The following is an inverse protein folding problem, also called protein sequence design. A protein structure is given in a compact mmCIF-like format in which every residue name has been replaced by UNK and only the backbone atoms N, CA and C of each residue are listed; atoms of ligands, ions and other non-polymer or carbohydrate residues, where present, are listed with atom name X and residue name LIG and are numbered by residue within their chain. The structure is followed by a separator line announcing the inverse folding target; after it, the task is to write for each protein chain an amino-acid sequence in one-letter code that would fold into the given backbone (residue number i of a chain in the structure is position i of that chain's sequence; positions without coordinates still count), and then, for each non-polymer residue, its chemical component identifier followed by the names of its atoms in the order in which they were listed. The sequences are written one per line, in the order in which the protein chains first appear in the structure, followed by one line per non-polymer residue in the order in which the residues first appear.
data_IF_556391350241
#
_entry.id   IF_556391350241
#
_cell.length_a   1.000
_cell.length_b   1.000
_cell.length_c   1.000
_cell.angle_alpha   90.00
_cell.angle_beta   90.00
_cell.angle_gamma   90.00
#
_symmetry.space_group_name_H-M   'P 1'
#
loop_
_entity.id
_entity.type
_entity.pdbx_description
1 polymer ?
#
# COMPACT_ATOMS: atom_id res chain seq x y z
N UNK A 1 26.20 -3.35 -6.14
CA UNK A 1 26.71 -2.47 -4.63
C UNK A 1 25.86 -1.33 -4.80
N UNK A 2 24.73 -1.07 -3.97
CA UNK A 2 24.13 0.33 -3.34
C UNK A 2 22.75 0.49 -2.72
N UNK A 3 22.80 -0.27 -1.91
CA UNK A 3 21.89 -0.58 -1.10
C UNK A 3 21.88 0.09 0.72
N UNK A 4 22.87 0.81 0.61
CA UNK A 4 22.89 2.24 1.51
C UNK A 4 22.67 3.46 1.40
N UNK A 5 22.18 3.69 0.31
CA UNK A 5 22.17 5.04 0.86
C UNK A 5 19.75 5.05 0.99
N UNK A 6 19.44 5.00 1.61
CA UNK A 6 19.33 6.39 2.60
C UNK A 6 18.23 5.80 3.49
N UNK A 7 18.15 5.45 4.25
CA UNK A 7 18.05 5.26 6.09
C UNK A 7 17.45 6.80 6.70
N UNK A 8 17.55 7.94 6.03
CA UNK A 8 17.47 8.88 6.50
C UNK A 8 16.59 9.55 5.84
N UNK A 9 15.56 8.96 4.93
CA UNK A 9 14.82 9.68 3.64
C UNK A 9 13.61 8.98 4.40
N UNK A 10 13.24 8.34 4.59
CA UNK A 10 11.79 7.10 5.04
C UNK A 10 10.77 8.33 6.05
N UNK A 11 11.35 8.93 6.60
CA UNK A 11 10.07 10.07 6.67
C UNK A 11 9.40 11.20 6.58
N UNK A 12 10.21 11.52 5.22
CA UNK A 12 10.33 13.06 4.53
C UNK A 12 9.08 12.45 3.24
N UNK A 13 8.32 14.05 3.32
CA UNK A 13 6.91 13.60 2.48
C UNK A 13 7.68 13.58 1.16
N UNK A 14 9.02 14.21 0.47
CA UNK A 14 9.16 13.92 -0.51
C UNK A 14 9.57 13.27 -1.43
N UNK A 15 10.81 12.29 -0.85
CA UNK A 15 11.10 10.73 -0.82
C UNK A 15 10.04 9.93 -0.82
N UNK A 16 8.71 10.42 -0.05
CA UNK A 16 7.78 9.25 -0.61
C UNK A 16 6.77 9.57 -1.75
N UNK A 17 6.65 10.39 -2.18
CA UNK A 17 6.55 10.98 -3.81
C UNK A 17 7.73 10.97 -4.94
N UNK A 18 8.61 10.81 -4.71
CA UNK A 18 9.08 10.10 -5.81
C UNK A 18 9.31 8.75 -5.59
N UNK A 19 8.92 7.93 -4.38
CA UNK A 19 8.74 6.55 -4.53
C UNK A 19 7.30 6.18 -5.15
N UNK A 20 6.22 6.78 -4.66
CA UNK A 20 5.08 6.78 -5.08
C UNK A 20 4.81 6.79 -7.35
N UNK A 21 5.44 8.09 -7.50
CA UNK A 21 6.00 8.24 -8.85
C UNK A 21 6.29 6.73 -9.56
N UNK A 22 7.00 6.51 -8.83
CA UNK A 22 7.77 4.50 -9.43
C UNK A 22 7.13 3.81 -9.20
N UNK A 23 5.94 3.93 -8.41
CA UNK A 23 5.03 2.41 -7.60
C UNK A 23 3.90 2.85 -7.68
N UNK A 24 2.85 2.54 -8.11
CA UNK A 24 1.61 2.47 -8.57
C UNK A 24 1.39 1.89 -7.08
N UNK A 25 0.66 2.91 -5.81
CA UNK A 25 -0.23 3.03 -4.79
C UNK A 25 -1.30 1.73 -5.14
N UNK A 26 -1.35 0.73 -4.36
CA UNK A 26 -2.30 -0.57 -4.11
C UNK A 26 -3.56 -0.41 -3.58
N UNK A 27 -4.70 0.21 -4.24
CA UNK A 27 -6.28 0.72 -3.62
C UNK A 27 -7.30 -0.45 -3.83
N UNK A 28 -8.22 -0.72 -2.87
CA UNK A 28 -9.28 -1.28 -2.90
C UNK A 28 -10.64 -0.25 -3.00
N UNK A 29 -11.49 -0.77 -3.58
CA UNK A 29 -12.65 -0.20 -3.20
C UNK A 29 -13.43 -0.37 -1.85
N UNK A 30 -13.98 0.57 -0.76
CA UNK A 30 -14.77 0.29 -0.16
C UNK A 30 -15.52 -0.86 -0.09
N UNK A 31 -16.22 -1.73 -1.13
CA UNK A 31 -16.82 -2.36 -1.06
C UNK A 31 -16.43 -3.74 -1.48
N UNK A 32 -15.24 -4.06 -1.94
CA UNK A 32 -14.57 -5.23 -2.09
C UNK A 32 -14.67 -5.84 -0.97
N UNK A 33 -15.04 -7.10 -1.46
CA UNK A 33 -15.12 -8.59 -1.53
C UNK A 33 -13.50 -8.97 -0.80
N UNK A 34 -13.27 -9.78 0.49
CA UNK A 34 -11.95 -10.22 1.03
C UNK A 34 -11.32 -10.94 0.14
N UNK A 35 -12.03 -11.86 -1.27
CA UNK A 35 -11.24 -12.13 -2.22
C UNK A 35 -10.42 -11.60 -3.13
N UNK A 36 -11.06 -10.48 -3.13
CA UNK A 36 -10.45 -9.10 -3.69
C UNK A 36 -9.54 -8.54 -3.36
N UNK A 37 -9.19 -8.10 -1.74
CA UNK A 37 -8.51 -7.33 -0.89
C UNK A 37 -7.10 -8.32 -1.01
N UNK A 38 -7.32 -10.07 -0.86
CA UNK A 38 -6.65 -11.21 -1.27
C UNK A 38 -5.40 -11.20 -2.13
N UNK A 39 -6.51 -11.06 -3.05
CA UNK A 39 -5.46 -10.82 -4.52
C UNK A 39 -5.16 -9.45 -4.94
N UNK A 40 -5.57 -8.13 -4.41
CA UNK A 40 -4.85 -7.03 -4.22
C UNK A 40 -3.63 -6.45 -3.35
N UNK A 41 -3.64 -7.41 -2.81
CA UNK A 41 -2.23 -8.09 -1.65
C UNK A 41 -0.94 -8.19 -2.66
N UNK A 42 -1.48 -9.80 -3.29
CA UNK A 42 -0.53 -10.83 -3.85
C UNK A 42 -0.30 -9.90 -5.45
N UNK A 43 -1.14 -9.00 -6.19
CA UNK A 43 -0.78 -8.35 -7.28
C UNK A 43 0.75 -7.32 -6.59
N UNK A 44 0.78 -6.63 -5.61
CA UNK A 44 0.89 -5.56 -4.75
C UNK A 44 2.59 -6.10 -4.19
N UNK A 45 3.90 -6.80 -4.72
CA UNK A 45 4.91 -7.22 -4.77
C UNK A 45 5.77 -6.30 -3.82
N UNK A 46 5.47 -5.04 -3.63
CA UNK A 46 6.04 -3.98 -2.77
C UNK A 46 5.67 -3.53 -1.82
N UNK A 47 4.17 -3.47 -1.62
CA UNK A 47 3.74 -3.02 -0.45
C UNK A 47 3.09 -4.45 0.20
N UNK A 48 2.92 -4.63 1.84
CA UNK A 48 2.06 -4.72 2.78
C UNK A 48 0.90 -4.07 3.23
N UNK A 49 0.57 -3.07 2.49
CA UNK A 49 0.01 -1.59 3.06
C UNK A 49 -1.49 -1.49 1.45
N UNK A 50 -2.59 -1.71 1.95
CA UNK A 50 -3.54 -1.42 0.89
C UNK A 50 -4.34 -0.29 1.12
N UNK A 51 -4.39 1.07 0.23
CA UNK A 51 -5.67 1.74 1.19
C UNK A 51 -6.97 1.67 0.14
N UNK A 52 -7.70 1.57 1.25
CA UNK A 52 -9.32 1.52 1.07
C UNK A 52 -9.81 3.32 0.08
N UNK A 53 -10.33 3.30 -0.97
CA UNK A 53 -11.20 4.43 -1.59
C UNK A 53 -12.39 4.15 -1.52
N UNK A 54 -13.15 5.54 -1.52
CA UNK A 54 -14.65 5.92 -2.13
C UNK A 54 -14.36 6.04 -4.16
N UNK A 55 -15.81 5.90 -4.51
CA UNK A 55 -15.63 5.93 -5.53
C UNK A 55 -15.09 7.43 -6.51
N UNK A 56 -15.08 8.39 -5.50
CA UNK A 56 -13.97 9.52 -5.94
C UNK A 56 -12.71 9.33 -5.94
N UNK A 57 -12.21 8.16 -5.14
CA UNK A 57 -10.78 8.13 -5.08
C UNK A 57 -9.91 8.04 -3.79
N UNK A 58 -10.71 8.74 -2.95
CA UNK A 58 -10.75 9.37 -1.90
C UNK A 58 -10.33 8.34 -0.66
N UNK A 59 -8.96 8.50 0.17
CA UNK A 59 -8.91 7.50 1.01
C UNK A 59 -9.99 7.73 2.27
N UNK A 60 -10.28 6.27 2.59
CA UNK A 60 -10.94 6.32 3.54
C UNK A 60 -10.86 5.20 4.53
N UNK A 61 -9.79 4.39 4.33
CA UNK A 61 -9.13 3.01 5.41
C UNK A 61 -7.95 3.25 5.29
N UNK A 62 -7.31 2.52 5.70
CA UNK A 62 -6.12 1.52 5.53
C UNK A 62 -6.28 0.08 6.47
N UNK A 63 -5.88 -1.10 5.20
CA UNK A 63 -5.96 -2.79 5.28
C UNK A 63 -4.46 -2.90 5.64
N UNK A 64 -3.69 -4.27 6.21
CA UNK A 64 -2.34 -3.86 6.16
C UNK A 64 -2.27 -5.59 6.18
N UNK A 65 -1.51 -6.39 5.35
CA UNK A 65 -1.65 -7.60 5.20
C UNK A 65 -0.96 -8.12 6.86
N UNK A 66 -0.03 -7.43 7.47
CA UNK A 66 0.04 -8.07 8.93
C UNK A 66 -1.25 -7.81 9.73
N UNK A 67 -2.49 -6.98 9.66
CA UNK A 67 -3.83 -7.12 10.43
C UNK A 67 -4.42 -8.29 10.39
N UNK A 68 -4.42 -8.64 8.94
CA UNK A 68 -4.99 -9.81 7.67
C UNK A 68 -4.33 -11.33 8.81
N UNK A 69 -3.32 -11.41 8.35
CA UNK A 69 -2.64 -12.80 8.86
C UNK A 69 -2.71 -13.03 10.23
N UNK A 70 -2.63 -12.02 11.37
CA UNK A 70 -3.17 -12.35 12.77
C UNK A 70 -4.47 -12.86 12.96
N UNK A 71 -5.65 -12.68 12.08
CA UNK A 71 -7.04 -13.06 12.51
C UNK A 71 -7.57 -14.29 11.53
N UNK A 72 -6.61 -14.79 10.56
CA UNK A 72 -6.88 -16.02 9.95
C UNK A 72 -6.16 -16.79 10.56
#
# INVERSE_FOLDING_TARGET
MTWAKDKRTLGKIAALVEQVEHRKVPVVPKRAAVTEIIDAFAESDHSRILYVVDDEGRCRGVLSLGNMIRHV
#
